data_IF_377143681824
#
_entry.id   IF_377143681824
#
_cell.length_a   1.000
_cell.length_b   1.000
_cell.length_c   1.000
_cell.angle_alpha   90.00
_cell.angle_beta   90.00
_cell.angle_gamma   90.00
#
_symmetry.space_group_name_H-M   'P 1'
#
loop_
_entity.id
_entity.type
_entity.pdbx_description
1 polymer ?
#
# COMPACT_ATOMS: atom_id res chain seq x y z
N UNK A 1 6.62 -6.25 23.39
CA UNK A 1 6.82 -6.67 21.91
C UNK A 1 6.87 -5.24 20.95
N UNK A 2 8.34 -4.74 20.74
CA UNK A 2 8.35 -3.91 19.79
C UNK A 2 7.80 -3.88 18.52
N UNK A 3 7.02 -2.61 17.90
CA UNK A 3 6.32 -3.05 16.89
C UNK A 3 7.99 -3.08 16.31
N UNK A 4 8.18 -3.94 15.22
CA UNK A 4 8.96 -3.72 14.04
C UNK A 4 8.77 -3.06 13.00
N UNK A 5 9.02 -1.60 12.88
CA UNK A 5 8.20 -1.43 11.56
C UNK A 5 9.93 -1.20 10.83
N UNK A 6 10.25 -1.37 9.59
CA UNK A 6 11.21 -1.42 8.30
C UNK A 6 11.77 0.64 8.91
N UNK A 7 11.10 1.26 8.67
CA UNK A 7 11.23 2.77 8.90
C UNK A 7 11.94 2.67 9.66
N UNK A 8 11.81 2.12 11.32
CA UNK A 8 12.70 2.65 12.50
C UNK A 8 13.76 1.47 12.85
N UNK A 9 14.44 1.04 12.10
CA UNK A 9 15.46 0.07 11.77
C UNK A 9 16.51 0.62 11.28
N UNK A 10 17.77 0.15 12.45
CA UNK A 10 19.03 0.38 12.09
C UNK A 10 19.24 0.12 10.56
N UNK A 11 20.28 0.64 10.10
CA UNK A 11 20.38 -0.27 8.47
C UNK A 11 21.01 -1.77 8.79
N UNK A 12 22.27 -1.81 9.81
CA UNK A 12 22.47 -3.12 10.41
C UNK A 12 20.94 -4.01 10.39
N UNK A 13 20.25 -3.50 11.44
CA UNK A 13 18.73 -4.83 11.33
C UNK A 13 17.78 -4.69 10.05
N UNK A 14 17.92 -4.01 9.50
CA UNK A 14 17.27 -3.42 8.50
C UNK A 14 17.66 -4.84 7.38
N UNK A 15 19.13 -4.81 7.33
CA UNK A 15 20.00 -5.87 6.31
C UNK A 15 19.56 -7.22 6.51
N UNK A 16 19.79 -7.46 7.91
CA UNK A 16 19.19 -8.64 8.22
C UNK A 16 18.03 -9.31 8.27
N UNK A 17 16.58 -8.49 8.64
CA UNK A 17 15.80 -8.63 8.14
C UNK A 17 15.73 -8.97 6.63
N UNK A 18 15.82 -7.82 5.82
CA UNK A 18 15.52 -7.62 4.37
C UNK A 18 16.15 -8.81 3.81
N UNK A 19 17.23 -8.78 3.79
CA UNK A 19 17.86 -9.79 2.80
C UNK A 19 17.23 -10.91 2.56
N UNK A 20 16.77 -11.86 3.48
CA UNK A 20 16.22 -12.95 3.48
C UNK A 20 14.82 -12.94 2.24
N UNK A 21 13.85 -11.50 2.63
CA UNK A 21 13.02 -11.41 1.86
C UNK A 21 13.62 -10.96 0.22
N UNK A 22 14.59 -10.26 -0.05
CA UNK A 22 15.15 -10.10 -1.12
C UNK A 22 15.17 -11.07 -1.99
N UNK A 23 16.18 -12.20 -1.31
CA UNK A 23 16.31 -13.86 -1.68
C UNK A 23 15.21 -14.31 -2.49
N UNK A 24 13.74 -14.43 -1.57
CA UNK A 24 12.90 -14.67 -1.84
C UNK A 24 12.09 -14.49 -2.97
N UNK A 25 12.12 -13.01 -2.88
CA UNK A 25 11.23 -12.15 -3.92
C UNK A 25 12.16 -12.63 -5.33
N UNK A 26 13.79 -12.75 -5.24
CA UNK A 26 14.11 -12.91 -6.55
C UNK A 26 13.90 -14.19 -7.01
N UNK A 27 13.47 -15.02 -6.26
CA UNK A 27 13.39 -16.74 -6.25
C UNK A 27 12.06 -17.22 -7.30
N UNK A 28 11.06 -15.79 -6.48
CA UNK A 28 9.72 -16.00 -6.56
C UNK A 28 9.54 -15.50 -8.25
N UNK A 29 10.75 -14.85 -8.54
CA UNK A 29 10.67 -13.86 -9.96
C UNK A 29 11.41 -14.17 -10.88
N UNK A 30 11.77 -15.51 -10.51
CA UNK A 30 13.44 -15.47 -11.50
C UNK A 30 13.06 -15.22 -13.37
N UNK A 31 11.52 -15.71 -13.67
CA UNK A 31 11.60 -15.32 -14.73
C UNK A 31 11.98 -14.11 -15.43
N UNK A 32 11.03 -13.77 -14.98
CA UNK A 32 10.98 -12.18 -15.09
C UNK A 32 12.60 -11.36 -14.91
N UNK A 33 13.46 -11.70 -14.52
CA UNK A 33 14.54 -11.15 -13.63
C UNK A 33 15.92 -12.22 -14.95
N UNK A 34 15.40 -13.07 -15.50
CA UNK A 34 16.49 -13.31 -16.74
C UNK A 34 16.95 -12.16 -17.16
N UNK A 35 18.39 -12.90 -17.28
CA UNK A 35 19.38 -11.97 -18.18
C UNK A 35 19.34 -10.54 -17.18
N UNK A 36 19.26 -10.27 -15.92
CA UNK A 36 19.49 -9.30 -15.39
C UNK A 36 20.50 -9.61 -14.11
N UNK A 37 21.23 -8.73 -14.10
CA UNK A 37 22.41 -9.14 -12.97
C UNK A 37 21.89 -8.30 -11.85
N UNK A 38 21.67 -8.63 -10.01
CA UNK A 38 21.46 -7.72 -9.25
C UNK A 38 22.64 -7.99 -8.30
N UNK A 39 23.48 -7.06 -7.54
CA UNK A 39 23.93 -6.44 -6.85
C UNK A 39 23.19 -6.73 -5.46
N UNK A 40 23.18 -7.57 -4.33
CA UNK A 40 22.48 -8.06 -3.29
C UNK A 40 22.44 -6.94 -2.31
N UNK A 41 23.55 -6.35 -2.37
CA UNK A 41 24.04 -5.71 -0.69
C UNK A 41 24.03 -4.13 -1.36
N UNK A 42 24.05 -3.73 -2.81
CA UNK A 42 23.87 -2.09 -2.80
C UNK A 42 22.32 -2.47 -2.79
N UNK A 43 20.84 -3.40 -3.55
CA UNK A 43 20.15 -3.25 -3.53
C UNK A 43 19.50 -3.28 -2.00
N UNK A 44 19.70 -3.76 -1.24
CA UNK A 44 19.53 -4.10 0.15
C UNK A 44 19.86 -2.05 0.99
N UNK A 45 21.23 -1.76 0.20
CA UNK A 45 20.87 -0.17 0.63
C UNK A 45 20.12 0.44 0.05
N UNK A 46 19.87 0.39 -0.99
CA UNK A 46 18.81 1.37 -2.12
C UNK A 46 17.15 1.27 -0.93
N UNK A 47 16.87 0.05 -0.78
CA UNK A 47 16.03 -0.37 -0.37
C UNK A 47 15.86 0.48 0.86
N UNK A 48 17.11 0.43 1.76
CA UNK A 48 17.26 1.40 3.55
C UNK A 48 16.78 2.50 2.76
N UNK A 49 17.30 3.07 1.08
CA UNK A 49 17.49 4.45 1.40
C UNK A 49 15.67 5.13 0.68
N UNK A 50 15.50 4.00 -0.21
CA UNK A 50 14.19 4.17 -0.19
C UNK A 50 12.73 4.34 1.11
N UNK A 51 13.04 3.62 1.78
CA UNK A 51 11.93 3.21 2.82
C UNK A 51 11.82 4.54 3.80
N UNK A 52 13.53 5.47 3.78
CA UNK A 52 14.08 6.32 4.24
C UNK A 52 13.72 7.83 3.69
N UNK A 53 12.99 7.73 2.42
CA UNK A 53 12.33 8.81 1.47
C UNK A 53 13.75 9.31 1.11
N UNK A 54 14.99 8.50 1.03
CA UNK A 54 16.09 8.91 0.27
C UNK A 54 16.36 8.34 -1.30
N UNK A 55 15.36 8.05 -1.83
CA UNK A 55 15.56 7.32 -3.24
C UNK A 55 14.37 7.92 -4.10
N UNK A 56 14.35 8.00 -5.05
CA UNK A 56 13.85 9.03 -6.37
C UNK A 56 13.26 7.67 -7.03
N UNK A 57 11.88 7.47 -7.27
CA UNK A 57 11.66 6.65 -7.89
C UNK A 57 11.03 7.54 -9.23
N UNK A 58 10.88 6.63 -10.45
CA UNK A 58 10.16 7.40 -11.32
C UNK A 58 9.04 6.51 -11.89
N UNK A 59 7.72 6.91 -12.23
CA UNK A 59 6.36 6.56 -12.76
C UNK A 59 5.69 7.44 -13.24
N UNK A 60 4.77 6.47 -14.32
CA UNK A 60 4.20 6.98 -15.25
C UNK A 60 2.26 6.94 -14.95
N UNK A 61 1.56 7.72 -14.59
CA UNK A 61 0.41 8.05 -14.57
C UNK A 61 -0.35 7.33 -15.22
N UNK A 62 -1.34 6.58 -14.79
CA UNK A 62 -2.70 6.31 -16.10
C UNK A 62 -4.03 7.19 -15.53
N UNK A 63 -4.30 7.26 -17.02
CA UNK A 63 -5.69 7.58 -16.98
C UNK A 63 -7.00 7.46 -16.24
N UNK A 64 -7.38 7.82 -15.37
CA UNK A 64 -8.81 7.45 -14.87
C UNK A 64 -9.94 7.83 -15.59
N UNK A 65 -10.72 7.19 -15.96
CA UNK A 65 -12.17 7.52 -16.46
C UNK A 65 -13.37 7.53 -15.62
N UNK A 66 -14.08 7.89 -15.24
CA UNK A 66 -15.23 8.36 -14.17
C UNK A 66 -16.32 8.13 -15.14
N UNK A 67 -17.21 7.03 -13.44
CA UNK A 67 -19.05 7.37 -14.01
C UNK A 67 -19.70 7.58 -12.48
N UNK A 68 -20.97 7.91 -12.35
CA UNK A 68 -21.66 8.34 -11.17
C UNK A 68 -20.65 8.78 -9.96
N UNK A 69 -21.91 9.19 -9.08
CA UNK A 69 -21.35 10.00 -8.33
C UNK A 69 -21.05 8.76 -6.76
N UNK A 70 -21.62 8.04 -6.65
CA UNK A 70 -21.67 7.24 -5.46
C UNK A 70 -20.14 6.12 -5.82
N UNK A 71 -20.14 5.63 -6.84
CA UNK A 71 -18.90 4.77 -7.20
C UNK A 71 -17.68 5.82 -7.88
N UNK A 72 -17.87 7.00 -8.11
CA UNK A 72 -16.98 7.86 -7.84
C UNK A 72 -16.38 8.26 -6.47
N UNK A 73 -17.42 8.48 -5.38
CA UNK A 73 -17.04 8.40 -3.63
C UNK A 73 -16.17 7.25 -3.34
N UNK A 74 -16.67 6.19 -3.63
CA UNK A 74 -15.97 5.41 -3.16
C UNK A 74 -14.79 5.01 -3.84
N UNK A 75 -14.75 5.15 -4.96
CA UNK A 75 -13.13 5.14 -6.11
C UNK A 75 -12.37 5.98 -5.06
N UNK A 76 -12.85 7.31 -5.17
CA UNK A 76 -11.94 8.14 -4.43
C UNK A 76 -11.11 7.79 -3.11
N UNK A 77 -12.26 7.64 -1.91
CA UNK A 77 -12.18 6.78 -0.40
C UNK A 77 -10.92 5.64 -0.77
N UNK A 78 -11.08 4.76 -1.74
CA UNK A 78 -10.32 3.45 -2.22
C UNK A 78 -8.97 4.14 -2.50
N UNK A 79 -8.77 4.92 -3.39
CA UNK A 79 -7.30 5.29 -3.79
C UNK A 79 -7.08 6.18 -2.34
N UNK A 80 -7.15 6.86 -1.58
CA UNK A 80 -7.01 7.21 -0.54
C UNK A 80 -6.53 6.48 0.25
N UNK A 81 -7.35 5.24 1.01
CA UNK A 81 -7.06 4.09 1.68
C UNK A 81 -5.52 3.52 1.10
N UNK A 82 -5.68 2.88 -0.15
CA UNK A 82 -4.72 2.45 -0.91
C UNK A 82 -3.45 2.74 -0.41
N UNK A 83 -3.25 4.88 -0.93
CA UNK A 83 -2.21 5.51 -1.06
C UNK A 83 -1.58 5.94 0.14
N UNK A 84 -2.29 5.52 1.39
CA UNK A 84 -2.13 5.68 3.25
C UNK A 84 -1.23 4.58 3.42
N UNK A 85 -2.06 3.46 2.92
CA UNK A 85 -1.09 1.88 3.11
C UNK A 85 0.44 1.92 2.23
N UNK A 86 0.40 2.21 1.16
CA UNK A 86 1.36 2.32 0.00
C UNK A 86 2.53 3.14 1.17
N UNK A 87 1.89 4.49 1.12
CA UNK A 87 2.89 5.12 1.93
C UNK A 87 3.24 4.30 3.38
N UNK A 88 2.43 3.99 4.30
CA UNK A 88 2.94 3.51 5.39
C UNK A 88 4.26 2.27 5.23
N UNK A 89 3.51 1.58 4.36
CA UNK A 89 4.82 0.07 3.23
C UNK A 89 6.25 1.31 2.96
N UNK A 90 6.36 2.72 2.88
CA UNK A 90 7.57 3.34 2.54
C UNK A 90 7.55 3.43 0.99
N UNK A 91 6.32 3.42 -0.10
CA UNK A 91 6.19 3.90 -0.78
C UNK A 91 6.20 5.12 -1.23
N UNK A 92 7.54 5.95 -1.74
CA UNK A 92 7.15 7.26 -1.64
C UNK A 92 5.71 7.81 -2.56
N UNK A 93 5.59 9.17 -1.27
CA UNK A 93 4.29 9.83 -2.38
C UNK A 93 4.45 10.22 -3.50
N UNK A 94 5.68 10.23 -4.24
CA UNK A 94 5.48 11.03 -5.68
C UNK A 94 4.81 9.76 -6.90
N UNK A 95 4.78 8.44 -6.49
CA UNK A 95 4.42 7.64 -6.86
C UNK A 95 2.95 6.65 -6.59
N UNK A 96 3.31 7.15 -5.31
CA UNK A 96 1.69 6.38 -4.68
C UNK A 96 0.10 6.47 -5.14
N UNK A 97 -0.30 8.13 -5.52
CA UNK A 97 -1.41 7.85 -5.81
C UNK A 97 -1.46 7.16 -7.04
N UNK A 98 -0.41 7.65 -8.03
CA UNK A 98 -0.66 7.12 -9.06
C UNK A 98 -0.96 5.04 -9.15
N UNK A 99 -0.03 4.74 -8.84
CA UNK A 99 0.21 3.10 -8.16
C UNK A 99 -1.67 2.53 -7.93
N UNK A 100 -2.18 3.83 -6.54
CA UNK A 100 -3.26 3.73 -5.94
C UNK A 100 -4.81 3.67 -7.16
N UNK A 101 -4.45 4.59 -7.87
CA UNK A 101 -5.37 4.52 -8.64
C UNK A 101 -5.24 3.09 -10.14
N UNK A 102 -3.83 3.04 -10.28
CA UNK A 102 -4.01 1.90 -11.19
C UNK A 102 -5.08 0.15 -10.41
N UNK A 103 -4.40 0.15 -8.85
CA UNK A 103 -5.06 -0.90 -8.52
C UNK A 103 -6.40 -1.00 -8.40
N UNK A 104 -7.40 0.78 -8.09
CA UNK A 104 -8.33 0.64 -7.53
C UNK A 104 -9.23 0.78 -8.95
N UNK A 105 -8.99 1.51 -10.37
CA UNK A 105 -9.42 1.27 -11.74
C UNK A 105 -9.76 -0.27 -11.95
N UNK A 106 -8.76 -1.45 -11.42
CA UNK A 106 -9.53 -2.73 -11.69
C UNK A 106 -10.82 -3.35 -10.90
N UNK A 107 -10.99 -2.33 -9.94
CA UNK A 107 -11.82 -3.23 -8.93
C UNK A 107 -13.00 -2.68 -9.60
N UNK A 108 -14.21 -3.87 -9.47
CA UNK A 108 -15.47 -3.90 -10.67
C UNK A 108 -16.80 -2.88 -9.51
N UNK A 109 -17.47 -1.98 -9.79
CA UNK A 109 -18.26 -1.48 -9.24
C UNK A 109 -18.94 -2.44 -8.07
N UNK A 110 -19.43 -3.43 -8.32
CA UNK A 110 -19.96 -4.09 -7.67
C UNK A 110 -19.22 -4.93 -6.30
N UNK A 111 -18.05 -5.06 -6.77
CA UNK A 111 -16.91 -5.51 -5.45
C UNK A 111 -16.36 -4.42 -4.51
N UNK A 112 -16.86 -3.34 -4.96
CA UNK A 112 -16.32 -1.74 -4.21
C UNK A 112 -17.82 -1.51 -3.31
N UNK A 113 -19.01 -2.16 -3.75
CA UNK A 113 -20.52 -2.00 -3.05
C UNK A 113 -20.35 -3.00 -2.30
N UNK A 114 -19.36 -4.37 -2.16
CA UNK A 114 -19.50 -5.37 -1.01
C UNK A 114 -18.53 -4.77 -0.08
N UNK A 115 -18.18 -3.59 -0.09
CA UNK A 115 -17.29 -2.81 1.32
C UNK A 115 -17.44 -2.14 2.10
N UNK A 116 -19.19 -1.47 1.42
CA UNK A 116 -20.03 -0.16 2.21
C UNK A 116 -19.80 -0.74 4.07
N UNK A 117 -19.67 -1.74 4.00
CA UNK A 117 -19.71 -1.81 5.80
C UNK A 117 -18.59 -0.87 6.14
N UNK A 118 -17.87 -1.67 5.49
CA UNK A 118 -15.74 -1.06 5.76
C UNK A 118 -15.67 0.60 5.41
N UNK A 119 -16.28 1.10 4.70
CA UNK A 119 -16.69 2.21 4.07
C UNK A 119 -17.11 3.48 5.58
N UNK A 120 -18.49 2.35 5.75
CA UNK A 120 -19.21 3.14 6.81
C UNK A 120 -18.07 3.18 8.34
N UNK A 121 -17.89 1.97 8.56
CA UNK A 121 -16.48 1.60 9.79
C UNK A 121 -15.84 3.02 9.89
N UNK A 122 -15.51 3.26 8.69
CA UNK A 122 -14.03 4.25 8.14
C UNK A 122 -14.57 5.62 8.82
N UNK A 123 -16.08 5.87 8.54
CA UNK A 123 -16.83 7.06 8.72
C UNK A 123 -16.84 7.48 10.09
N UNK A 124 -17.67 6.09 10.84
CA UNK A 124 -17.79 6.31 12.49
C UNK A 124 -17.11 6.33 13.09
N UNK A 125 -15.65 6.20 12.71
CA UNK A 125 -14.72 5.90 13.63
C UNK A 125 -14.23 7.18 14.54
N UNK A 126 -14.05 6.82 15.63
CA UNK A 126 -13.68 8.60 16.62
C UNK A 126 -12.37 8.23 16.92
N UNK A 127 -11.79 7.59 17.40
CA UNK A 127 -10.12 7.69 17.85
C UNK A 127 -9.22 7.46 16.56
N UNK A 128 -8.07 7.98 16.65
CA UNK A 128 -7.04 7.96 15.39
C UNK A 128 -6.57 6.37 15.93
N UNK A 129 -6.64 5.43 16.43
CA UNK A 129 -6.60 4.05 16.02
C UNK A 129 -7.89 3.06 15.71
N UNK A 130 -9.01 3.63 15.89
CA UNK A 130 -10.18 2.85 15.38
C UNK A 130 -10.30 3.32 13.80
N UNK A 131 -9.90 4.45 13.58
CA UNK A 131 -9.49 5.44 11.84
C UNK A 131 -8.51 4.49 11.48
N UNK A 132 -7.42 4.15 11.79
CA UNK A 132 -6.26 3.55 11.62
C UNK A 132 -6.43 1.99 11.53
N UNK A 133 -6.96 1.28 12.18
CA UNK A 133 -8.28 -0.10 12.30
C UNK A 133 -8.86 0.37 11.32
N UNK A 134 -10.05 0.96 10.98
CA UNK A 134 -10.71 0.89 9.94
C UNK A 134 -10.07 0.92 8.40
N UNK A 135 -9.57 2.11 8.48
CA UNK A 135 -8.31 1.76 7.30
C UNK A 135 -7.63 0.68 6.89
N UNK A 136 -6.83 0.05 7.84
CA UNK A 136 -6.38 -1.48 7.30
C UNK A 136 -7.52 -2.39 7.19
N UNK A 137 -8.60 -2.86 8.05
CA UNK A 137 -9.77 -3.33 7.32
C UNK A 137 -10.17 -3.47 5.95
N UNK A 138 -10.43 -2.03 5.50
CA UNK A 138 -10.47 -1.39 4.28
C UNK A 138 -9.65 -2.06 3.01
N UNK A 139 -8.49 -1.51 3.67
CA UNK A 139 -7.40 -2.20 2.42
C UNK A 139 -7.12 -3.67 2.40
N UNK A 140 -7.26 -4.91 3.48
CA UNK A 140 -7.36 -5.77 3.52
C UNK A 140 -8.66 -6.29 2.62
N UNK A 141 -9.71 -5.44 3.04
CA UNK A 141 -11.07 -6.11 1.76
C UNK A 141 -10.66 -5.68 0.58
N UNK A 142 -9.45 -4.70 -0.01
CA UNK A 142 -8.96 -4.53 -1.14
C UNK A 142 -8.26 -5.27 -1.56
N UNK A 143 -7.11 -5.92 -0.87
CA UNK A 143 -6.85 -7.16 -0.59
C UNK A 143 -7.29 -8.19 -1.23
N UNK A 144 -7.99 -8.38 -0.59
CA UNK A 144 -8.53 -10.17 -0.43
C UNK A 144 -9.46 -9.98 -1.93
N UNK A 145 -10.12 -8.55 -2.96
CA UNK A 145 -10.55 -8.59 -4.29
C UNK A 145 -8.88 -8.78 -4.99
N UNK A 146 -8.01 -7.87 -4.78
CA UNK A 146 -7.39 -7.51 -5.80
C UNK A 146 -6.21 -8.52 -5.83
N UNK A 147 -5.58 -9.08 -4.67
CA UNK A 147 -4.27 -9.63 -4.40
C UNK A 147 -2.93 -9.14 -4.55
N UNK A 148 -2.14 -9.81 -4.19
CA UNK A 148 -0.63 -8.92 -3.90
C UNK A 148 0.04 -9.19 -5.28
N UNK A 149 -0.76 -9.78 -6.01
CA UNK A 149 -0.15 -9.73 -7.92
C UNK A 149 -0.42 -8.55 -8.40
N UNK A 150 -2.06 -8.49 -8.41
CA UNK A 150 -2.15 -7.11 -9.01
C UNK A 150 -1.72 -5.62 -8.92
N UNK A 151 -1.28 -5.95 -7.31
CA UNK A 151 -0.50 -4.31 -6.46
C UNK A 151 0.90 -4.55 -6.73
N UNK A 152 1.66 -5.89 -7.31
CA UNK A 152 3.09 -6.00 -7.58
C UNK A 152 3.17 -5.57 -8.98
N UNK A 153 1.98 -6.08 -9.84
CA UNK A 153 1.71 -5.65 -11.36
C UNK A 153 1.89 -4.67 -11.68
N UNK A 154 1.18 -3.52 -11.10
CA UNK A 154 0.47 -2.04 -11.42
C UNK A 154 1.63 -1.10 -10.89
N UNK A 155 3.04 -1.88 -10.28
CA UNK A 155 4.37 -1.31 -9.81
C UNK A 155 5.23 -1.83 -10.61
N UNK A 156 4.96 -2.74 -11.53
CA UNK A 156 6.09 -3.38 -12.35
C UNK A 156 5.96 -2.56 -13.60
N UNK A 157 4.43 -2.33 -14.14
CA UNK A 157 4.31 -1.43 -15.35
C UNK A 157 4.79 -0.51 -15.62
N UNK A 158 5.27 0.44 -14.57
CA UNK A 158 5.23 1.68 -14.59
C UNK A 158 6.76 1.76 -13.71
N UNK A 159 7.77 1.44 -13.44
CA UNK A 159 9.21 0.95 -12.90
C UNK A 159 9.80 0.92 -14.00
N UNK A 160 11.29 1.27 -13.82
CA UNK A 160 12.31 0.46 -14.08
C UNK A 160 12.26 -0.70 -13.54
N UNK A 161 12.51 -2.14 -13.87
CA UNK A 161 12.82 -3.32 -13.36
C UNK A 161 13.39 -3.49 -11.81
N UNK A 162 14.79 -2.56 -11.21
CA UNK A 162 15.31 -2.87 -10.61
C UNK A 162 14.51 -1.83 -9.60
N UNK A 163 13.79 -0.98 -9.83
CA UNK A 163 12.70 0.27 -8.90
C UNK A 163 11.52 -0.70 -7.84
N UNK A 164 11.40 -1.89 -9.02
CA UNK A 164 10.08 -2.77 -9.06
C UNK A 164 11.00 -3.94 -8.13
N UNK A 165 12.36 -4.34 -8.15
CA UNK A 165 12.53 -5.31 -7.18
C UNK A 165 12.92 -4.90 -5.94
N UNK A 166 13.24 -3.64 -5.85
CA UNK A 166 13.35 -2.89 -4.56
C UNK A 166 12.19 -2.90 -3.91
N UNK A 167 11.39 -1.96 -4.81
CA UNK A 167 9.91 -1.42 -3.58
C UNK A 167 9.16 -3.20 -3.42
N UNK A 168 8.88 -4.17 -4.27
CA UNK A 168 8.18 -5.72 -4.32
C UNK A 168 8.86 -5.97 -3.28
N UNK A 169 10.38 -6.36 -3.30
CA UNK A 169 10.47 -6.73 -1.99
C UNK A 169 10.08 -5.78 -0.75
N UNK A 170 10.21 -4.84 -0.68
CA UNK A 170 10.04 -3.50 0.74
C UNK A 170 8.27 -3.88 1.22
N UNK A 171 7.63 -4.08 -0.10
CA UNK A 171 6.07 -4.51 0.35
C UNK A 171 5.62 -5.66 0.85
N UNK A 172 6.10 -6.32 0.28
CA UNK A 172 6.18 -7.95 0.15
C UNK A 172 6.74 -8.36 1.73
N UNK A 173 7.79 -7.90 2.43
CA UNK A 173 8.67 -7.86 3.35
C UNK A 173 7.31 -7.45 4.50
N UNK A 174 7.37 -6.23 4.40
CA UNK A 174 6.14 -5.17 5.22
C UNK A 174 4.92 -6.08 5.30
N UNK A 175 4.53 -6.43 4.23
CA UNK A 175 3.14 -6.62 4.66
C UNK A 175 3.42 -8.15 5.43
N UNK A 176 4.36 -8.85 4.85
CA UNK A 176 4.52 -10.42 6.02
C UNK A 176 4.57 -9.35 7.23
N UNK A 177 5.31 -8.63 8.01
CA UNK A 177 5.50 -8.14 9.57
C UNK A 177 4.10 -7.70 9.77
N UNK A 178 3.20 -7.03 9.08
CA UNK A 178 1.85 -6.73 9.30
C UNK A 178 1.03 -8.44 9.48
N UNK A 179 0.80 -8.87 8.70
CA UNK A 179 0.31 -10.19 8.79
C UNK A 179 0.74 -10.90 9.78
N UNK A 180 2.50 -10.95 10.30
CA UNK A 180 2.72 -11.50 11.52
C UNK A 180 2.38 -10.89 12.55
N UNK A 181 1.50 -9.58 12.89
CA UNK A 181 1.43 -8.95 14.00
C UNK A 181 0.01 -7.97 14.11
N UNK A 182 -0.51 -9.83 13.58
CA UNK A 182 -2.31 -9.85 13.55
C UNK A 182 -2.76 -8.07 12.87
N UNK A 183 -2.32 -7.46 12.23
CA UNK A 183 -1.91 -5.93 11.82
C UNK A 183 -1.71 -4.80 12.86
N UNK A 184 -0.82 -5.14 14.19
CA UNK A 184 -0.71 -4.24 15.03
C UNK A 184 0.10 -3.09 14.55
N UNK A 185 1.17 -3.98 13.71
CA UNK A 185 2.39 -3.02 13.44
C UNK A 185 1.67 -2.07 12.20
N UNK A 186 0.92 -2.20 10.96
CA UNK A 186 0.03 -1.25 10.25
C UNK A 186 -0.68 -0.37 11.00
N UNK A 187 -1.50 -0.94 12.22
CA UNK A 187 -2.08 0.54 13.19
C UNK A 187 -1.25 1.44 13.10
N UNK A 188 0.08 1.18 14.05
CA UNK A 188 0.87 2.01 14.45
C UNK A 188 1.67 2.68 13.25
N UNK A 189 1.70 2.33 11.99
CA UNK A 189 2.28 2.93 11.19
C UNK A 189 1.29 4.02 10.16
N UNK A 190 0.08 3.73 10.59
CA UNK A 190 -1.12 4.31 9.76
C UNK A 190 -1.29 5.88 10.82
N UNK A 191 -1.33 5.81 12.28
CA UNK A 191 -1.58 6.32 12.96
C UNK A 191 -0.86 7.32 12.93
N UNK A 192 0.81 7.32 12.67
CA UNK A 192 1.81 8.33 12.34
C UNK A 192 1.28 9.81 10.87
N UNK A 193 0.52 9.00 10.17
CA UNK A 193 0.10 9.24 8.95
C UNK A 193 -1.38 10.21 9.00
N UNK A 194 -1.57 10.54 10.40
CA UNK A 194 -2.40 11.70 10.31
C UNK A 194 -3.43 12.47 9.92
N UNK A 195 -2.62 13.35 8.89
CA UNK A 195 -3.38 14.60 7.91
C UNK A 195 -4.01 13.20 6.58
N UNK A 196 -3.27 12.61 6.46
CA UNK A 196 -3.98 11.64 5.16
C UNK A 196 -5.29 10.57 5.72
N UNK A 197 -4.71 9.59 7.23
CA UNK A 197 -5.84 9.10 7.68
C UNK A 197 -7.14 10.37 8.22
N UNK A 198 -6.94 11.82 8.36
CA UNK A 198 -8.34 12.23 8.24
C UNK A 198 -8.98 12.80 7.40
N UNK A 199 -8.26 12.61 5.88
CA UNK A 199 -8.18 12.84 4.86
C UNK A 199 -9.43 11.87 4.28
N UNK A 200 -9.21 10.65 4.44
CA UNK A 200 -9.87 8.91 4.07
C UNK A 200 -10.62 9.19 5.01
N UNK A 201 -11.03 9.36 6.56
CA UNK A 201 -12.44 9.57 6.80
C UNK A 201 -13.14 10.93 6.11
N UNK A 202 -13.04 11.70 5.78
CA UNK A 202 -14.17 12.53 4.97
C UNK A 202 -14.01 12.19 3.86
N UNK A 203 -13.64 11.39 3.26
CA UNK A 203 -14.09 10.79 2.12
C UNK A 203 -15.19 9.55 2.23
N UNK A 204 -14.79 8.65 3.26
CA UNK A 204 -15.54 7.63 4.08
C UNK A 204 -17.19 8.42 4.52
N UNK A 205 -16.92 9.56 5.04
CA UNK A 205 -18.34 9.99 4.84
C UNK A 205 -18.80 10.73 3.65
N UNK A 206 -18.43 11.20 2.62
CA UNK A 206 -18.81 10.96 1.42
C UNK A 206 -19.37 10.20 0.93
N UNK A 207 -18.95 8.73 0.87
CA UNK A 207 -19.47 7.85 0.09
C UNK A 207 -20.74 7.34 1.15
N UNK A 208 -20.53 7.33 2.49
CA UNK A 208 -21.68 7.37 3.19
C UNK A 208 -22.93 8.23 2.58
N UNK A 209 -22.75 9.48 2.82
CA UNK A 209 -23.74 10.17 1.78
C UNK A 209 -24.45 10.01 0.67
N UNK A 210 -23.30 9.90 -0.70
CA UNK A 210 -23.58 9.65 -1.96
C UNK A 210 -24.41 8.50 -2.35
N UNK A 211 -23.64 7.40 -1.38
CA UNK A 211 -24.35 5.72 -1.48
C UNK A 211 -25.43 5.37 -0.61
N UNK A 212 -25.88 6.67 0.23
CA UNK A 212 -27.17 6.67 1.48
C UNK A 212 -26.44 4.75 2.15
N UNK A 213 -25.42 5.00 2.60
CA UNK A 213 -25.71 3.91 3.61
C UNK A 213 -25.34 4.13 5.10
N UNK A 214 -26.67 3.66 5.48
CA UNK A 214 -27.12 3.43 6.92
C UNK A 214 -26.37 3.39 8.08
#
# INVERSE_FOLDING_TARGET
>A
MSTVTFKNLSYPDFATQLTPALNQFLQDHEAFLAGKSINKEQAVRDMYSLVHGKYALYYQSPSATISSSCVTAMITCAIDVVSIVLQAVGVPESVTKAVAVEIVDDISPEALTGLEAAFKALADADSLTDKAKAIFALFAGFYKITGIRQILGAIEHNMAWYEWVLMGTVITAQLTAWLATDGIAAIAEIVILGALVAQAVADATLVVSACNIG
#
